data_IF_845751893900
#
_entry.id   IF_845751893900
#
_cell.length_a   1.000
_cell.length_b   1.000
_cell.length_c   1.000
_cell.angle_alpha   90.00
_cell.angle_beta   90.00
_cell.angle_gamma   90.00
#
_symmetry.space_group_name_H-M   'P 1'
#
loop_
_entity.id
_entity.type
_entity.pdbx_description
1 polymer ?
#
# COMPACT_ATOMS: atom_id res chain seq x y z
N UNK A 1 21.05 -73.19 -38.32
CA UNK A 1 22.09 -71.87 -39.41
C UNK A 1 21.97 -70.76 -38.43
N UNK A 2 23.23 -70.15 -38.38
CA UNK A 2 23.34 -69.01 -38.42
C UNK A 2 23.63 -67.56 -38.80
N UNK A 3 22.89 -66.04 -38.79
CA UNK A 3 23.15 -65.31 -39.57
C UNK A 3 22.10 -64.16 -38.13
N UNK A 4 22.81 -62.97 -37.77
CA UNK A 4 23.78 -62.08 -37.74
C UNK A 4 23.22 -60.97 -38.05
N UNK A 5 22.34 -60.12 -37.13
CA UNK A 5 22.53 -58.66 -36.75
C UNK A 5 22.12 -57.39 -38.47
N UNK A 6 20.82 -56.94 -37.81
CA UNK A 6 21.26 -55.31 -38.06
C UNK A 6 20.07 -54.72 -37.34
N UNK A 7 20.65 -53.61 -35.80
CA UNK A 7 19.66 -52.81 -35.51
C UNK A 7 20.21 -51.40 -35.81
N UNK A 8 19.01 -50.08 -35.93
CA UNK A 8 17.44 -50.30 -35.16
C UNK A 8 17.31 -48.39 -35.98
N UNK A 9 15.88 -48.25 -36.29
CA UNK A 9 15.09 -46.98 -36.74
C UNK A 9 13.80 -47.27 -36.12
N UNK A 10 13.21 -46.71 -34.95
CA UNK A 10 12.00 -46.49 -34.78
C UNK A 10 11.94 -44.99 -34.89
N UNK A 11 11.63 -44.96 -35.57
CA UNK A 11 11.43 -43.12 -36.24
C UNK A 11 10.16 -43.02 -35.49
N UNK A 12 9.97 -41.84 -34.40
CA UNK A 12 8.94 -41.21 -34.05
C UNK A 12 7.77 -41.19 -34.22
N UNK A 13 7.07 -41.48 -33.43
CA UNK A 13 5.50 -41.52 -32.94
C UNK A 13 4.97 -40.03 -33.36
N UNK A 14 4.33 -40.00 -34.03
CA UNK A 14 3.13 -39.08 -33.83
C UNK A 14 2.88 -38.43 -32.76
N UNK A 15 3.00 -36.73 -32.84
CA UNK A 15 2.46 -35.97 -32.59
C UNK A 15 1.70 -35.86 -31.59
N UNK A 16 2.03 -35.37 -30.12
CA UNK A 16 0.93 -35.07 -29.33
C UNK A 16 1.63 -33.50 -28.61
N UNK A 17 1.37 -32.21 -29.33
CA UNK A 17 1.32 -31.22 -28.60
C UNK A 17 0.43 -31.25 -28.22
N UNK A 18 0.06 -31.51 -26.84
CA UNK A 18 -0.84 -31.62 -25.83
C UNK A 18 -1.04 -29.69 -25.70
N UNK A 19 -1.21 -28.99 -26.64
CA UNK A 19 -1.83 -27.75 -26.38
C UNK A 19 -3.02 -27.75 -25.29
N UNK A 20 -2.27 -27.14 -24.16
CA UNK A 20 -2.75 -27.03 -22.92
C UNK A 20 -2.97 -25.62 -23.09
N UNK A 21 -4.23 -24.76 -23.81
CA UNK A 21 -4.85 -23.80 -24.25
C UNK A 21 -5.78 -23.87 -22.59
N UNK A 22 -5.69 -23.19 -21.65
CA UNK A 22 -6.59 -23.02 -20.67
C UNK A 22 -7.96 -22.15 -21.34
N UNK A 23 -8.96 -22.90 -22.22
CA UNK A 23 -10.24 -23.10 -22.39
C UNK A 23 -10.63 -22.22 -21.54
N UNK A 24 -10.66 -20.84 -21.21
CA UNK A 24 -11.78 -20.00 -20.92
C UNK A 24 -12.98 -20.27 -20.38
N UNK A 25 -13.00 -20.56 -19.11
CA UNK A 25 -13.94 -20.60 -18.28
C UNK A 25 -14.76 -19.43 -18.09
N UNK A 26 -15.45 -19.03 -19.11
CA UNK A 26 -16.17 -17.70 -18.56
C UNK A 26 -17.37 -18.30 -17.47
N UNK A 27 -17.12 -17.70 -16.33
CA UNK A 27 -17.45 -17.71 -14.97
C UNK A 27 -17.01 -17.31 -14.00
N UNK A 28 -16.85 -15.86 -13.60
CA UNK A 28 -16.30 -15.30 -12.19
C UNK A 28 -15.05 -16.19 -11.43
N UNK A 29 -14.34 -17.23 -11.93
CA UNK A 29 -13.50 -17.93 -10.98
C UNK A 29 -12.37 -18.43 -11.93
N UNK A 30 -11.94 -17.21 -12.93
CA UNK A 30 -10.62 -17.51 -13.90
C UNK A 30 -9.20 -18.21 -12.72
N UNK A 31 -9.24 -19.36 -12.25
CA UNK A 31 -7.82 -19.70 -11.47
C UNK A 31 -6.29 -19.11 -12.01
N UNK A 32 -5.46 -18.09 -11.90
CA UNK A 32 -4.41 -17.73 -12.42
C UNK A 32 -3.38 -18.38 -11.60
N UNK A 33 -2.15 -19.15 -12.01
CA UNK A 33 -1.04 -19.04 -11.29
C UNK A 33 -0.48 -18.47 -11.34
N UNK A 34 0.21 -17.54 -9.77
CA UNK A 34 1.18 -16.82 -9.67
C UNK A 34 2.22 -17.29 -9.44
N UNK A 35 3.71 -16.94 -9.62
CA UNK A 35 4.99 -17.53 -9.08
C UNK A 35 5.47 -16.03 -8.06
N UNK A 36 4.98 -16.72 -6.71
CA UNK A 36 5.36 -15.90 -5.55
C UNK A 36 7.12 -17.16 -4.68
N UNK A 37 7.71 -15.68 -4.19
CA UNK A 37 8.81 -16.36 -3.51
C UNK A 37 8.52 -17.26 -2.56
N UNK A 38 9.05 -18.12 -1.34
CA UNK A 38 8.47 -18.80 -0.17
C UNK A 38 8.21 -17.87 0.56
N UNK A 39 9.29 -16.69 0.68
CA UNK A 39 9.14 -15.89 1.44
C UNK A 39 7.83 -15.11 1.48
N UNK A 40 7.63 -14.51 0.61
CA UNK A 40 6.32 -13.88 0.14
C UNK A 40 5.12 -14.80 0.75
N UNK A 41 5.22 -15.45 0.56
CA UNK A 41 4.33 -16.87 0.16
C UNK A 41 3.86 -16.96 2.10
N UNK A 42 4.97 -17.08 2.81
CA UNK A 42 4.52 -17.16 4.18
C UNK A 42 3.95 -16.16 4.69
N UNK A 43 4.19 -14.99 4.18
CA UNK A 43 3.78 -13.38 4.98
C UNK A 43 2.50 -13.22 4.31
N UNK A 44 2.04 -13.73 2.94
CA UNK A 44 0.77 -13.96 2.78
C UNK A 44 -0.17 -14.42 3.28
N UNK A 45 0.44 -15.81 3.95
CA UNK A 45 -0.03 -16.82 4.86
C UNK A 45 -0.36 -16.30 6.63
N UNK A 46 0.69 -15.63 6.94
CA UNK A 46 0.28 -15.06 8.20
C UNK A 46 -0.67 -13.34 7.84
N UNK A 47 -0.66 -12.76 7.14
CA UNK A 47 -1.39 -11.92 6.82
C UNK A 47 -3.05 -12.66 6.71
N UNK A 48 -3.04 -13.68 6.10
CA UNK A 48 -4.43 -13.99 5.53
C UNK A 48 -5.09 -14.81 7.11
N UNK A 49 -3.82 -15.66 7.65
CA UNK A 49 -4.17 -16.07 9.34
C UNK A 49 -4.80 -15.09 10.79
N UNK A 50 -4.40 -13.92 10.07
CA UNK A 50 -4.71 -12.51 10.98
C UNK A 50 -6.30 -12.05 10.58
N UNK A 51 -6.27 -12.09 9.54
CA UNK A 51 -7.67 -11.49 8.67
C UNK A 51 -8.61 -12.95 8.72
N UNK A 52 -8.15 -13.84 8.77
CA UNK A 52 -9.43 -14.99 8.88
C UNK A 52 -10.00 -15.21 7.63
N UNK A 53 -8.93 -14.94 6.62
CA UNK A 53 -9.34 -15.04 5.21
C UNK A 53 -8.81 -16.52 4.48
N UNK A 54 -9.08 -16.33 2.84
CA UNK A 54 -8.44 -17.77 2.55
C UNK A 54 -6.64 -17.04 1.90
N UNK A 55 -5.78 -17.89 1.00
CA UNK A 55 -4.74 -17.15 0.71
C UNK A 55 -5.02 -16.45 -0.34
N UNK A 56 -5.86 -16.84 -1.24
CA UNK A 56 -6.81 -16.20 -2.21
C UNK A 56 -7.15 -14.97 -2.40
N UNK A 57 -8.25 -14.99 -1.65
CA UNK A 57 -8.67 -13.60 -0.89
C UNK A 57 -7.71 -12.67 -0.48
N UNK A 58 -6.34 -13.40 0.48
CA UNK A 58 -5.42 -12.54 1.29
C UNK A 58 -4.96 -11.60 0.11
N UNK A 59 -4.23 -12.51 -1.22
CA UNK A 59 -4.42 -12.40 -2.20
C UNK A 59 -4.77 -10.86 -2.65
N UNK A 60 -6.18 -11.21 -3.10
CA UNK A 60 -7.24 -10.46 -3.76
C UNK A 60 -7.17 -9.17 -3.09
N UNK A 61 -6.78 -9.02 -1.79
CA UNK A 61 -7.33 -7.80 -0.98
C UNK A 61 -5.76 -7.20 -0.78
N UNK A 62 -5.11 -7.75 -0.66
CA UNK A 62 -3.71 -7.34 -0.90
C UNK A 62 -3.33 -6.16 -1.74
N UNK A 63 -4.04 -7.11 -3.48
CA UNK A 63 -3.56 -6.43 -4.67
C UNK A 63 -4.36 -5.30 -4.48
N UNK A 64 -6.10 -5.05 -4.19
CA UNK A 64 -7.16 -4.14 -4.34
C UNK A 64 -5.86 -2.83 -3.88
N UNK A 65 -5.88 -3.09 -2.05
CA UNK A 65 -4.76 -1.94 -1.41
C UNK A 65 -3.54 -1.38 -2.23
N UNK A 66 -2.87 -2.57 -2.47
CA UNK A 66 -1.52 -1.78 -3.61
C UNK A 66 -1.84 -1.22 -4.50
N UNK A 67 -3.28 -1.54 -5.56
CA UNK A 67 -3.76 -0.74 -6.85
C UNK A 67 -4.10 0.36 -5.96
N UNK A 68 -5.18 0.64 -5.44
CA UNK A 68 -5.36 1.97 -4.78
C UNK A 68 -4.53 2.50 -4.05
N UNK A 69 -3.69 2.39 -3.61
CA UNK A 69 -2.08 2.98 -3.28
C UNK A 69 -1.56 3.53 -4.76
N UNK A 70 -1.52 2.63 -5.49
CA UNK A 70 -0.50 2.90 -6.68
C UNK A 70 -0.86 4.04 -7.73
N UNK A 71 -2.00 4.01 -7.42
CA UNK A 71 -2.81 5.07 -8.37
C UNK A 71 -2.82 6.63 -7.63
N UNK A 72 -2.90 6.76 -6.37
CA UNK A 72 -2.34 8.05 -6.01
C UNK A 72 -0.62 8.25 -6.05
N UNK A 73 -0.79 9.33 -6.75
CA UNK A 73 0.94 9.78 -6.42
C UNK A 73 1.32 10.23 -4.87
N UNK A 74 2.08 9.57 -4.19
CA UNK A 74 2.56 9.32 -3.12
C UNK A 74 2.83 11.50 -2.50
N UNK A 75 1.44 11.69 -1.50
CA UNK A 75 1.70 12.71 -1.30
C UNK A 75 3.09 14.00 -1.45
N UNK A 76 3.58 14.53 -2.64
CA UNK A 76 4.65 14.25 -2.74
C UNK A 76 4.67 15.86 -1.64
N UNK A 77 5.54 15.84 -0.29
CA UNK A 77 6.02 17.10 0.50
C UNK A 77 5.60 18.15 -0.30
N UNK A 78 4.67 18.61 -0.83
CA UNK A 78 4.34 20.07 -1.29
C UNK A 78 4.57 20.91 -0.37
N UNK A 79 5.76 22.05 -0.76
CA UNK A 79 6.57 23.18 -0.22
C UNK A 79 5.30 23.77 0.31
N UNK A 80 4.44 23.95 1.46
CA UNK A 80 3.04 24.73 2.00
C UNK A 80 3.57 25.64 2.03
N UNK A 81 3.24 26.85 1.73
CA UNK A 81 3.54 28.39 2.36
C UNK A 81 3.31 28.00 2.99
N UNK A 82 4.27 28.59 4.48
CA UNK A 82 3.80 28.32 5.92
C UNK A 82 2.89 29.24 6.26
N UNK A 83 2.97 30.56 6.14
CA UNK A 83 1.57 31.41 5.99
C UNK A 83 0.46 30.65 5.96
N UNK A 84 0.19 29.68 4.67
CA UNK A 84 -1.08 29.23 4.67
C UNK A 84 -1.50 27.95 5.39
N UNK A 85 0.08 27.41 5.65
CA UNK A 85 -0.80 26.70 7.10
C UNK A 85 -1.11 27.31 8.14
N UNK A 86 -0.32 28.25 8.54
CA UNK A 86 -0.70 29.11 9.62
C UNK A 86 -2.29 29.66 9.73
N UNK A 87 -2.83 29.97 8.85
CA UNK A 87 -3.88 30.83 8.17
C UNK A 87 -5.23 29.26 8.37
N UNK A 88 -4.67 28.07 7.90
CA UNK A 88 -5.69 27.10 7.94
C UNK A 88 -5.59 26.87 8.88
N UNK A 89 -4.73 26.85 10.35
CA UNK A 89 -4.52 26.41 11.68
C UNK A 89 -5.40 27.50 12.17
N UNK A 90 -5.01 28.73 12.23
CA UNK A 90 -6.23 29.58 12.68
C UNK A 90 -7.62 29.45 12.60
N UNK A 91 -7.75 29.27 11.42
CA UNK A 91 -9.41 28.84 11.20
C UNK A 91 -9.78 27.78 11.32
N UNK A 92 -9.20 26.74 11.54
CA UNK A 92 -10.18 25.38 11.92
C UNK A 92 -10.09 25.27 13.59
N UNK A 93 -9.13 26.34 14.29
CA UNK A 93 -9.14 26.61 15.91
C UNK A 93 -10.36 27.21 16.11
N UNK A 94 -10.65 28.47 15.08
CA UNK A 94 -11.75 29.78 15.85
C UNK A 94 -13.18 28.69 15.42
N UNK A 95 -13.02 27.56 14.86
CA UNK A 95 -13.84 27.17 14.28
C UNK A 95 -14.55 26.43 15.65
N UNK A 96 -13.72 25.82 16.75
CA UNK A 96 -13.71 24.91 17.27
C UNK A 96 -14.15 25.23 18.69
N UNK A 97 -13.50 26.71 18.85
CA UNK A 97 -13.79 27.67 20.30
C UNK A 97 -15.13 28.31 20.21
N UNK A 98 -15.58 28.26 21.48
CA UNK A 98 -17.39 28.88 22.08
C UNK A 98 -17.08 30.57 21.37
N UNK A 99 -18.28 30.34 20.57
CA UNK A 99 -18.45 31.60 19.67
C UNK A 99 -19.14 32.93 20.54
N UNK A 100 -19.07 32.57 21.55
CA UNK A 100 -19.26 33.78 22.71
C UNK A 100 -18.41 34.50 23.19
N UNK A 101 -17.20 33.58 23.18
CA UNK A 101 -15.82 34.21 23.74
C UNK A 101 -15.54 35.72 23.53
N UNK A 102 -15.02 36.59 24.35
CA UNK A 102 -14.66 37.78 23.35
C UNK A 102 -13.36 37.30 22.42
N UNK A 103 -13.44 38.17 21.38
CA UNK A 103 -12.16 37.83 20.20
C UNK A 103 -10.99 38.03 20.76
N UNK A 104 -10.36 38.85 21.71
CA UNK A 104 -9.09 38.89 22.13
C UNK A 104 -9.08 37.46 23.13
N UNK A 105 -9.79 37.22 23.47
CA UNK A 105 -9.34 35.68 24.45
C UNK A 105 -9.50 34.54 23.65
N UNK A 106 -10.13 34.52 22.29
CA UNK A 106 -10.22 33.72 21.39
C UNK A 106 -9.15 33.60 20.60
N UNK A 107 -8.57 34.62 20.17
CA UNK A 107 -7.25 34.93 19.49
C UNK A 107 -6.18 34.25 20.10
N UNK A 108 -5.85 34.90 21.80
CA UNK A 108 -4.59 34.27 22.46
C UNK A 108 -4.82 33.08 22.72
N UNK A 109 -6.32 32.32 22.66
CA UNK A 109 -6.32 30.75 22.54
C UNK A 109 -5.78 30.24 21.78
N UNK A 110 -6.19 30.63 20.51
CA UNK A 110 -5.54 30.30 18.96
C UNK A 110 -4.55 30.32 19.32
N UNK A 111 -3.86 31.37 19.31
CA UNK A 111 -1.89 31.38 19.50
C UNK A 111 -1.00 30.72 20.35
N UNK A 112 -2.06 30.40 21.57
CA UNK A 112 -1.57 29.34 22.21
C UNK A 112 -1.55 28.07 21.99
N UNK A 113 -2.27 27.30 21.04
CA UNK A 113 -2.72 26.23 20.61
C UNK A 113 -1.52 25.69 19.42
N UNK A 114 -1.55 26.89 18.55
CA UNK A 114 -0.42 27.10 17.72
C UNK A 114 1.35 26.99 17.78
N UNK A 115 1.16 27.30 19.18
CA UNK A 115 2.44 27.65 19.14
C UNK A 115 3.09 26.11 19.91
N UNK A 116 1.99 26.02 20.75
CA UNK A 116 1.93 25.15 21.80
C UNK A 116 2.53 25.03 23.18
N UNK A 117 2.58 24.08 23.93
CA UNK A 117 3.63 24.49 25.64
C UNK A 117 4.80 24.24 24.85
N UNK A 118 5.25 25.50 26.03
CA UNK A 118 6.66 25.59 25.94
C UNK A 118 7.24 24.95 25.90
N UNK A 119 7.62 23.52 26.91
CA UNK A 119 8.18 22.62 27.23
C UNK A 119 7.96 21.80 25.87
N UNK A 120 7.74 21.79 25.20
CA UNK A 120 7.98 21.35 23.44
C UNK A 120 8.01 21.91 22.30
N UNK A 121 8.40 23.53 22.22
CA UNK A 121 8.89 24.38 21.70
C UNK A 121 9.89 23.88 21.16
N UNK A 122 10.74 23.20 21.40
CA UNK A 122 12.47 23.03 21.31
C UNK A 122 12.11 21.79 20.79
N UNK A 123 11.18 21.05 20.60
CA UNK A 123 10.92 19.26 19.80
C UNK A 123 10.10 19.78 18.47
N UNK A 124 10.27 20.48 18.81
CA UNK A 124 9.51 21.69 16.79
C UNK A 124 10.63 20.87 15.63
N UNK A 125 10.03 20.29 14.94
CA UNK A 125 11.06 19.73 13.30
C UNK A 125 11.44 21.04 12.88
N UNK A 126 10.36 21.69 13.28
CA UNK A 126 9.66 22.68 11.47
C UNK A 126 10.47 24.04 12.01
N UNK A 127 10.70 24.09 13.37
CA UNK A 127 11.75 25.77 13.80
C UNK A 127 13.28 25.04 13.72
N UNK A 128 13.90 25.93 13.63
CA UNK A 128 15.63 25.58 13.38
C UNK A 128 15.48 25.63 15.14
N UNK A 129 16.18 24.73 15.17
CA UNK A 129 16.53 24.10 16.84
C UNK A 129 17.97 25.66 17.07
N UNK A 130 17.51 26.33 18.54
CA UNK A 130 18.69 27.11 19.16
C UNK A 130 20.09 26.18 19.22
N UNK A 131 21.22 26.22 18.59
CA UNK A 131 22.12 25.74 18.86
C UNK A 131 22.69 26.54 19.81
N UNK A 132 22.45 25.91 20.98
CA UNK A 132 22.94 26.15 22.41
C UNK A 132 24.59 26.19 22.31
#
# INVERSE_FOLDING_TARGET
MINRQMTPKMTSSSDTRRDLSPAVRLGHDAVSAVKLSQELTADIDAWAETHQVTRSDAISQLLAIGLHASGRPAPQPKLRDPLAIEQNAIRLIDQMLDPNLPADERERRIRRLIEGPAEFAGERIDLPKRLD
#
